data_IF_612077484918
#
_entry.id   IF_612077484918
#
_cell.length_a   1.000
_cell.length_b   1.000
_cell.length_c   1.000
_cell.angle_alpha   90.00
_cell.angle_beta   90.00
_cell.angle_gamma   90.00
#
_symmetry.space_group_name_H-M   'P 1'
#
loop_
_entity.id
_entity.type
_entity.pdbx_description
1 polymer ?
#
# COMPACT_ATOMS: atom_id res chain seq x y z
N UNK A 1 -8.17 32.28 14.37
CA UNK A 1 -8.18 31.11 14.48
C UNK A 1 -8.10 30.53 16.21
N UNK A 2 -9.70 29.99 16.51
CA UNK A 2 -8.99 29.46 18.03
C UNK A 2 -8.10 28.73 18.54
N UNK A 3 -7.81 28.93 19.60
CA UNK A 3 -6.51 28.34 19.90
C UNK A 3 -6.94 26.82 20.64
N UNK A 4 -6.67 25.28 20.24
CA UNK A 4 -7.68 24.57 21.01
C UNK A 4 -6.50 24.37 21.83
N UNK A 5 -7.08 24.22 23.46
CA UNK A 5 -6.71 23.47 24.35
C UNK A 5 -5.51 22.62 24.27
N UNK A 6 -4.42 22.41 24.89
CA UNK A 6 -3.29 21.16 24.68
C UNK A 6 -4.42 20.17 25.13
N UNK A 7 -4.84 20.01 25.94
CA UNK A 7 -5.84 18.55 26.11
C UNK A 7 -6.98 19.00 24.73
N UNK A 8 -7.88 19.15 24.28
CA UNK A 8 -8.37 18.91 23.23
C UNK A 8 -7.86 18.59 22.31
N UNK A 9 -6.39 19.17 21.96
CA UNK A 9 -5.74 18.34 20.61
C UNK A 9 -4.97 17.09 20.67
N UNK A 10 -4.71 17.08 22.19
CA UNK A 10 -4.22 15.44 22.95
C UNK A 10 -5.59 14.31 22.45
N UNK A 11 -6.60 14.86 22.99
CA UNK A 11 -8.03 14.16 22.74
C UNK A 11 -8.43 13.71 21.34
N UNK A 12 -8.05 14.53 20.54
CA UNK A 12 -8.51 14.98 18.81
C UNK A 12 -7.34 13.62 18.06
N UNK A 13 -5.60 14.14 18.83
CA UNK A 13 -5.28 12.99 18.49
C UNK A 13 -5.27 11.72 18.61
N UNK A 14 -5.82 11.13 19.50
CA UNK A 14 -6.00 9.61 19.89
C UNK A 14 -7.26 9.27 18.91
N UNK A 15 -8.33 10.19 18.84
CA UNK A 15 -9.60 9.97 18.42
C UNK A 15 -9.14 9.43 16.95
N UNK A 16 -8.69 10.22 16.16
CA UNK A 16 -7.87 10.49 14.95
C UNK A 16 -7.08 9.30 14.35
N UNK A 17 -6.44 8.62 15.90
CA UNK A 17 -5.52 7.35 15.76
C UNK A 17 -6.15 6.34 15.75
N UNK A 18 -6.71 5.82 16.74
CA UNK A 18 -8.22 4.70 16.84
C UNK A 18 -8.82 4.72 15.97
N UNK A 19 -9.40 5.93 15.02
CA UNK A 19 -9.99 5.91 13.97
C UNK A 19 -9.58 5.09 12.97
N UNK A 20 -8.37 5.59 12.52
CA UNK A 20 -7.50 5.35 11.31
C UNK A 20 -7.21 4.05 11.54
N UNK A 21 -6.71 3.53 13.18
CA UNK A 21 -6.01 2.00 13.06
C UNK A 21 -7.36 1.01 13.24
N UNK A 22 -8.61 1.54 13.00
CA UNK A 22 -9.39 0.83 12.89
C UNK A 22 -9.99 0.62 11.53
N UNK A 23 -9.99 1.64 11.08
CA UNK A 23 -10.53 1.63 9.26
C UNK A 23 -8.97 0.80 8.30
N UNK A 24 -7.86 1.03 8.94
CA UNK A 24 -6.41 0.16 8.20
C UNK A 24 -6.87 -1.32 8.77
N UNK A 25 -6.90 -1.64 9.82
CA UNK A 25 -6.93 -3.43 10.66
C UNK A 25 -8.57 -3.90 9.69
N UNK A 26 -9.55 -2.88 9.61
CA UNK A 26 -10.70 -3.28 8.63
C UNK A 26 -10.18 -3.58 7.18
N UNK A 27 -9.68 -2.65 6.86
CA UNK A 27 -8.65 -2.70 5.28
C UNK A 27 -8.15 -3.87 5.28
N UNK A 28 -6.65 -4.41 5.94
CA UNK A 28 -5.60 -5.55 6.39
C UNK A 28 -6.86 -7.01 6.12
N UNK A 29 -7.78 -7.01 7.00
CA UNK A 29 -8.54 -8.37 7.19
C UNK A 29 -9.30 -8.10 5.98
N UNK A 30 -9.94 -7.74 5.17
CA UNK A 30 -10.35 -7.74 3.96
C UNK A 30 -9.44 -8.56 2.81
N UNK A 31 -7.83 -7.74 2.58
CA UNK A 31 -7.33 -7.97 1.78
C UNK A 31 -6.83 -9.12 2.39
N UNK A 32 -6.77 -9.98 3.20
CA UNK A 32 -6.64 -11.20 3.53
C UNK A 32 -7.77 -11.88 3.35
N UNK A 33 -9.13 -11.72 3.76
CA UNK A 33 -10.01 -12.49 3.38
C UNK A 33 -10.31 -12.55 2.47
N UNK A 34 -10.76 -11.54 1.28
CA UNK A 34 -11.45 -12.15 -0.14
C UNK A 34 -11.00 -12.68 -0.69
N UNK A 35 -9.08 -12.82 -1.14
CA UNK A 35 -8.39 -13.20 -1.74
C UNK A 35 -8.51 -14.76 -1.70
N UNK A 36 -9.01 -15.36 -0.24
CA UNK A 36 -8.67 -16.43 0.66
C UNK A 36 -9.95 -17.51 0.36
N UNK A 37 -11.05 -16.38 0.47
CA UNK A 37 -12.64 -17.10 0.16
C UNK A 37 -13.03 -16.88 -1.41
N UNK A 38 -12.37 -16.25 -2.41
CA UNK A 38 -12.89 -16.30 -3.70
C UNK A 38 -11.89 -17.60 -4.20
N UNK A 39 -10.54 -18.00 -3.84
CA UNK A 39 -9.77 -18.78 -4.21
C UNK A 39 -10.29 -20.67 -3.26
N UNK A 40 -10.62 -20.50 -2.34
CA UNK A 40 -11.70 -21.29 -1.71
C UNK A 40 -12.73 -22.18 -2.61
N UNK A 41 -13.75 -21.24 -3.17
CA UNK A 41 -14.60 -21.22 -3.85
C UNK A 41 -14.79 -21.67 -5.44
N UNK A 42 -13.73 -21.39 -5.62
CA UNK A 42 -12.97 -21.54 -7.55
C UNK A 42 -11.71 -22.31 -7.61
N UNK A 43 -10.94 -22.80 -6.86
CA UNK A 43 -9.59 -23.26 -7.03
C UNK A 43 -8.98 -22.69 -7.99
N UNK A 44 -9.02 -21.56 -8.82
CA UNK A 44 -8.56 -21.04 -9.60
C UNK A 44 -7.54 -19.30 -9.53
N UNK A 45 -6.64 -19.61 -9.52
CA UNK A 45 -5.73 -18.11 -9.42
C UNK A 45 -6.38 -17.43 -10.64
N UNK A 46 -6.42 -17.88 -11.75
CA UNK A 46 -7.46 -16.70 -12.63
C UNK A 46 -8.94 -15.84 -11.89
N UNK A 47 -9.64 -16.17 -11.53
CA UNK A 47 -10.28 -15.72 -10.51
C UNK A 47 -9.65 -14.32 -9.00
N UNK A 48 -9.05 -15.08 -8.49
CA UNK A 48 -8.15 -14.42 -7.80
C UNK A 48 -7.08 -13.11 -8.04
N UNK A 49 -6.54 -13.25 -9.50
CA UNK A 49 -5.87 -12.47 -10.43
C UNK A 49 -6.66 -11.31 -10.83
N UNK A 50 -7.95 -11.70 -10.97
CA UNK A 50 -8.90 -10.21 -12.12
C UNK A 50 -9.70 -9.44 -10.60
N UNK A 51 -9.78 -10.66 -9.70
CA UNK A 51 -10.07 -9.55 -8.40
C UNK A 51 -9.34 -8.61 -7.50
N UNK A 52 -8.30 -9.12 -7.29
CA UNK A 52 -7.19 -8.23 -6.99
C UNK A 52 -6.81 -7.11 -8.39
N UNK A 53 -7.27 -7.27 -9.50
CA UNK A 53 -6.68 -6.30 -10.60
C UNK A 53 -8.06 -4.91 -10.21
N UNK A 54 -9.60 -5.57 -10.27
CA UNK A 54 -10.99 -4.87 -9.66
C UNK A 54 -10.43 -4.44 -8.38
N UNK A 55 -9.85 -4.91 -7.76
CA UNK A 55 -9.92 -3.71 -6.36
C UNK A 55 -9.21 -2.67 -6.35
N UNK A 56 -8.08 -2.75 -7.01
CA UNK A 56 -6.75 -1.34 -7.36
C UNK A 56 -7.36 -0.43 -8.65
N UNK A 57 -8.06 -1.36 -9.88
CA UNK A 57 -8.22 -0.70 -10.96
C UNK A 57 -8.94 1.05 -10.59
N UNK A 58 -10.50 0.58 -9.88
CA UNK A 58 -11.19 2.11 -9.98
C UNK A 58 -10.75 3.22 -8.97
N UNK A 59 -9.70 3.04 -8.01
CA UNK A 59 -8.84 3.69 -7.29
C UNK A 59 -8.02 4.22 -8.21
N UNK A 60 -7.60 3.98 -9.12
CA UNK A 60 -6.91 5.18 -10.18
C UNK A 60 -7.71 5.72 -10.75
N UNK A 61 -9.19 5.98 -11.23
CA UNK A 61 -9.79 6.87 -11.39
C UNK A 61 -10.12 7.40 -10.12
N UNK A 62 -10.17 7.46 -9.16
CA UNK A 62 -11.26 7.84 -7.77
C UNK A 62 -10.08 8.69 -7.49
N UNK A 63 -8.69 8.90 -7.64
CA UNK A 63 -8.09 9.38 -6.58
C UNK A 63 -7.61 10.92 -7.39
N UNK A 64 -8.18 11.47 -8.63
CA UNK A 64 -8.18 12.60 -8.94
C UNK A 64 -8.90 13.74 -8.47
N UNK A 65 -10.36 12.85 -8.62
CA UNK A 65 -11.26 13.28 -7.72
C UNK A 65 -11.61 13.61 -6.07
N UNK A 66 -10.89 12.61 -5.44
CA UNK A 66 -10.88 12.49 -4.12
C UNK A 66 -10.16 13.89 -3.44
N UNK A 67 -9.51 14.72 -4.08
CA UNK A 67 -8.62 15.76 -3.51
C UNK A 67 -9.90 16.77 -3.66
N UNK A 68 -10.27 17.33 -4.60
CA UNK A 68 -11.70 17.79 -4.68
C UNK A 68 -13.18 17.18 -3.51
N UNK A 69 -12.94 16.12 -3.40
CA UNK A 69 -13.79 15.85 -2.86
C UNK A 69 -13.26 16.21 -0.94
N UNK A 70 -12.23 15.93 -0.82
CA UNK A 70 -11.66 16.48 0.28
C UNK A 70 -11.91 17.89 0.69
N UNK A 71 -11.41 19.01 -0.26
CA UNK A 71 -11.27 20.37 -0.46
C UNK A 71 -12.83 20.42 -0.18
N UNK A 72 -13.59 20.25 -0.99
CA UNK A 72 -15.10 20.46 -0.52
C UNK A 72 -16.12 20.04 0.68
N UNK A 73 -15.56 18.92 0.89
CA UNK A 73 -16.46 18.13 2.46
C UNK A 73 -15.29 18.57 3.65
N UNK A 74 -14.36 18.41 3.54
CA UNK A 74 -13.38 18.42 4.71
C UNK A 74 -13.09 16.67 5.15
N UNK A 75 -11.85 16.64 5.26
CA UNK A 75 -11.65 15.28 5.81
C UNK A 75 -12.44 14.52 6.62
N UNK A 76 -12.70 15.36 7.82
CA UNK A 76 -13.73 14.42 8.66
C UNK A 76 -14.99 13.90 8.08
N UNK A 77 -15.63 15.14 7.47
CA UNK A 77 -17.04 14.14 6.72
C UNK A 77 -16.98 13.64 5.63
N UNK A 78 -15.82 13.59 4.86
CA UNK A 78 -15.29 12.43 3.74
C UNK A 78 -14.70 11.06 4.52
N UNK A 79 -14.10 11.05 5.64
CA UNK A 79 -13.79 9.83 6.40
C UNK A 79 -14.60 8.69 6.73
N UNK A 80 -15.69 10.06 7.26
CA UNK A 80 -16.60 9.12 7.87
C UNK A 80 -17.89 8.72 6.86
N UNK A 81 -18.04 9.79 6.08
CA UNK A 81 -18.82 9.20 4.72
C UNK A 81 -18.19 7.94 4.14
N UNK A 82 -17.07 7.76 3.20
CA UNK A 82 -16.68 7.09 3.28
C UNK A 82 -16.28 5.79 3.92
N UNK A 83 -15.99 5.71 4.87
CA UNK A 83 -15.55 3.80 5.87
C UNK A 83 -17.41 3.85 6.35
N UNK A 84 -18.45 4.87 6.68
CA UNK A 84 -19.40 4.01 6.39
C UNK A 84 -20.48 3.53 5.43
N UNK A 85 -19.72 4.48 4.34
CA UNK A 85 -19.93 3.57 2.86
C UNK A 85 -19.30 1.77 2.72
N UNK A 86 -18.15 1.69 3.03
CA UNK A 86 -17.65 0.61 3.04
C UNK A 86 -18.37 -0.05 4.25
N UNK A 87 -18.50 0.04 5.10
CA UNK A 87 -18.88 -1.08 6.36
C UNK A 87 -20.16 -1.00 5.99
N UNK A 88 -21.31 -0.32 5.47
CA UNK A 88 -22.35 -0.86 4.77
C UNK A 88 -22.50 -1.79 3.12
N UNK A 89 -21.20 -1.50 2.68
CA UNK A 89 -20.74 -2.36 1.32
C UNK A 89 -20.50 -4.04 1.91
N UNK A 90 -19.72 -3.20 2.88
CA UNK A 90 -19.62 -5.52 3.68
C UNK A 90 -20.91 -6.00 3.89
N UNK A 91 -21.61 -5.23 5.04
CA UNK A 91 -22.06 -5.94 5.59
C UNK A 91 -23.47 -6.51 4.84
N UNK A 92 -23.77 -5.69 3.39
CA UNK A 92 -24.47 -6.10 2.20
C UNK A 92 -23.85 -7.47 1.88
N UNK A 93 -22.55 -6.92 1.48
CA UNK A 93 -21.93 -8.55 1.19
C UNK A 93 -21.91 -10.05 2.14
N UNK A 94 -21.65 -9.26 2.87
CA UNK A 94 -21.87 -10.50 4.35
C UNK A 94 -23.64 -11.60 4.33
N UNK A 95 -24.44 -9.92 3.82
CA UNK A 95 -25.65 -10.57 3.76
C UNK A 95 -26.26 -11.50 2.54
N UNK A 96 -25.36 -11.16 1.70
CA UNK A 96 -25.70 -11.88 0.43
C UNK A 96 -24.97 -13.88 0.44
N UNK A 97 -23.52 -13.65 1.28
CA UNK A 97 -22.77 -14.40 1.32
C UNK A 97 -23.26 -15.93 2.15
N UNK A 98 -24.81 -15.04 3.24
CA UNK A 98 -25.22 -15.97 3.89
C UNK A 98 -26.56 -16.62 3.59
N UNK A 99 -26.95 -15.59 2.63
CA UNK A 99 -28.65 -15.76 2.04
C UNK A 99 -28.52 -16.28 0.30
N UNK A 100 -27.60 -15.74 0.07
CA UNK A 100 -27.29 -16.32 -1.48
C UNK A 100 -26.06 -16.49 -1.89
N UNK A 101 -25.57 -18.14 -1.34
CA UNK A 101 -24.83 -18.39 -1.79
C UNK A 101 -23.88 -18.53 -2.82
N UNK A 102 -24.88 -18.29 -4.03
CA UNK A 102 -24.60 -18.27 -5.24
C UNK A 102 -24.00 -17.25 -6.04
N UNK A 103 -24.49 -16.16 -5.53
CA UNK A 103 -23.54 -14.80 -5.95
C UNK A 103 -22.80 -14.39 -4.97
N UNK A 104 -22.28 -15.77 -4.08
CA UNK A 104 -21.21 -14.93 -3.15
C UNK A 104 -19.55 -14.09 -4.11
N UNK A 105 -19.14 -14.83 -5.18
CA UNK A 105 -18.49 -14.26 -6.04
C UNK A 105 -18.53 -12.88 -6.99
N UNK A 106 -19.34 -12.86 -7.12
CA UNK A 106 -20.01 -11.57 -7.59
C UNK A 106 -20.17 -10.58 -6.40
N UNK A 107 -20.65 -10.61 -5.53
CA UNK A 107 -20.55 -9.89 -4.21
C UNK A 107 -19.43 -9.26 -3.49
N UNK A 108 -18.26 -10.34 -3.34
CA UNK A 108 -17.10 -10.15 -3.38
C UNK A 108 -16.18 -9.53 -4.04
N UNK A 109 -16.79 -9.56 -5.56
CA UNK A 109 -15.52 -8.35 -6.23
C UNK A 109 -16.39 -7.42 -6.40
N UNK A 110 -17.69 -7.32 -6.61
CA UNK A 110 -18.30 -6.08 -6.29
C UNK A 110 -17.94 -5.18 -5.07
N UNK A 111 -18.31 -5.71 -3.80
CA UNK A 111 -17.41 -5.13 -2.79
C UNK A 111 -16.14 -4.45 -3.12
N UNK A 112 -15.02 -5.35 -3.44
CA UNK A 112 -13.93 -5.06 -3.65
C UNK A 112 -13.63 -3.78 -4.81
N UNK A 113 -14.57 -3.56 -5.69
CA UNK A 113 -14.63 -1.99 -6.45
C UNK A 113 -15.31 -1.25 -5.43
N UNK A 114 -16.09 -1.38 -4.79
CA UNK A 114 -16.60 -0.49 -3.70
C UNK A 114 -15.84 0.37 -3.18
N UNK A 115 -14.98 -0.37 -2.27
CA UNK A 115 -14.05 -0.67 -1.29
C UNK A 115 -12.94 0.18 -2.07
N UNK A 116 -12.19 -0.20 -3.20
CA UNK A 116 -11.44 0.43 -4.16
C UNK A 116 -11.71 1.98 -4.21
N UNK A 117 -12.92 2.32 -4.87
CA UNK A 117 -13.21 3.56 -5.20
C UNK A 117 -13.27 4.66 -3.89
N UNK A 118 -13.70 4.21 -2.58
CA UNK A 118 -13.72 4.65 -1.52
C UNK A 118 -12.21 4.58 -1.05
N UNK A 119 -11.10 4.12 -1.66
CA UNK A 119 -9.92 4.06 -0.60
C UNK A 119 -9.35 5.64 -0.54
N UNK A 120 -9.80 5.95 -1.82
CA UNK A 120 -8.60 7.61 -2.28
C UNK A 120 -9.21 8.58 -1.71
N UNK A 121 -10.79 8.94 -1.56
CA UNK A 121 -11.56 9.22 -0.67
C UNK A 121 -11.04 9.52 1.11
N UNK A 122 -10.78 8.16 1.54
CA UNK A 122 -10.31 7.76 2.83
C UNK A 122 -8.76 8.86 2.88
N UNK A 123 -7.87 8.13 1.98
CA UNK A 123 -6.42 8.42 2.39
C UNK A 123 -6.51 10.27 2.34
N UNK A 124 -7.05 10.91 1.24
CA UNK A 124 -7.35 12.32 1.15
C UNK A 124 -7.87 12.68 2.35
N UNK A 125 -8.92 12.28 2.91
CA UNK A 125 -9.21 12.47 4.25
C UNK A 125 -8.10 12.68 5.50
N UNK A 126 -7.36 11.52 5.82
CA UNK A 126 -6.37 11.52 6.50
C UNK A 126 -5.31 12.49 6.22
N UNK A 127 -4.73 13.02 4.99
CA UNK A 127 -3.94 13.70 4.64
C UNK A 127 -4.75 15.21 4.95
N UNK A 128 -5.97 15.82 4.87
CA UNK A 128 -6.02 17.12 4.79
C UNK A 128 -6.48 17.09 6.15
N UNK A 129 -6.55 15.91 7.18
CA UNK A 129 -7.27 16.45 8.72
C UNK A 129 -5.44 16.39 9.58
N UNK A 130 -4.59 15.50 8.86
CA UNK A 130 -3.42 15.39 10.01
C UNK A 130 -2.91 17.06 10.41
N UNK A 131 -2.32 18.32 9.41
CA UNK A 131 -2.21 19.29 9.46
C UNK A 131 -3.05 20.26 10.46
N UNK A 132 -4.86 19.36 10.35
CA UNK A 132 -5.48 20.33 11.30
C UNK A 132 -5.42 19.70 12.64
N UNK A 133 -5.02 18.81 12.74
CA UNK A 133 -5.09 18.26 14.30
C UNK A 133 -3.45 18.81 15.23
N UNK A 134 -2.69 18.59 13.93
CA UNK A 134 -1.06 18.50 14.66
C UNK A 134 -1.37 19.89 15.18
N UNK A 135 -1.39 21.11 13.87
CA UNK A 135 -0.73 22.54 14.35
C UNK A 135 0.76 22.05 13.50
N UNK A 136 1.70 23.51 13.10
CA UNK A 136 3.07 23.22 12.75
C UNK A 136 4.09 22.36 13.27
N UNK A 137 3.87 22.73 14.87
CA UNK A 137 4.81 21.97 15.78
C UNK A 137 4.63 20.71 16.04
N UNK A 138 3.86 19.55 15.92
CA UNK A 138 3.12 18.47 15.82
C UNK A 138 3.05 17.61 14.69
N UNK A 139 3.01 18.18 13.71
CA UNK A 139 2.99 17.70 12.13
C UNK A 139 3.99 16.71 11.83
N UNK A 140 4.76 16.26 12.53
CA UNK A 140 6.06 15.07 12.06
C UNK A 140 5.63 14.05 13.04
N UNK A 141 4.78 14.39 14.27
CA UNK A 141 4.64 13.58 15.24
C UNK A 141 3.22 12.35 14.79
N UNK A 142 2.37 13.71 14.46
CA UNK A 142 1.36 13.02 13.61
C UNK A 142 1.35 12.38 12.13
N UNK A 143 2.30 12.78 11.75
CA UNK A 143 2.44 11.53 10.77
C UNK A 143 3.47 10.26 10.62
N UNK A 144 4.20 10.85 12.35
CA UNK A 144 4.60 9.29 12.73
C UNK A 144 3.65 8.80 12.90
N UNK A 145 2.84 9.34 13.76
CA UNK A 145 1.36 8.09 14.29
C UNK A 145 0.76 7.55 13.00
N UNK A 146 0.46 8.33 11.70
CA UNK A 146 0.00 7.90 10.80
C UNK A 146 0.68 6.23 10.02
N UNK A 147 1.76 7.13 10.12
CA UNK A 147 2.90 5.65 10.02
C UNK A 147 3.06 4.32 10.70
N UNK A 148 2.58 4.68 11.91
CA UNK A 148 2.91 3.37 13.11
C UNK A 148 1.52 2.63 12.97
N UNK A 149 0.43 3.61 12.78
CA UNK A 149 -0.81 2.94 12.48
C UNK A 149 -0.72 1.71 11.46
N UNK A 150 -0.53 2.10 10.46
CA UNK A 150 0.13 1.28 8.98
C UNK A 150 0.67 0.28 9.23
N UNK A 151 1.96 0.29 9.68
CA UNK A 151 2.56 -0.96 10.30
C UNK A 151 1.72 -1.69 11.01
N UNK A 152 1.38 -1.05 12.28
CA UNK A 152 0.44 -1.93 13.16
C UNK A 152 -0.54 -2.65 12.20
N UNK A 153 -1.21 -2.10 11.56
CA UNK A 153 -2.69 -2.99 10.95
C UNK A 153 -2.23 -3.81 9.89
N UNK A 154 -0.67 -3.39 9.23
CA UNK A 154 -0.28 -4.62 8.57
C UNK A 154 0.25 -5.67 9.13
N UNK A 155 0.43 -5.85 10.61
CA UNK A 155 1.15 -6.75 11.00
C UNK A 155 0.41 -7.77 12.18
N UNK A 156 -0.82 -7.15 12.63
CA UNK A 156 -1.65 -7.07 12.93
C UNK A 156 -3.59 -7.66 12.28
N UNK A 157 -3.36 -7.28 11.41
CA UNK A 157 -4.57 -7.63 10.33
C UNK A 157 -4.76 -8.64 10.37
N UNK A 158 -3.88 -9.39 9.54
CA UNK A 158 -3.92 -10.57 9.05
C UNK A 158 -3.83 -11.42 9.89
N UNK A 159 -3.18 -11.36 10.88
CA UNK A 159 -3.07 -12.12 12.60
C UNK A 159 -4.35 -12.49 12.89
N UNK A 160 -4.89 -11.54 13.20
CA UNK A 160 -6.48 -11.32 13.76
C UNK A 160 -7.43 -11.95 12.79
N UNK A 161 -6.75 -11.93 12.09
CA UNK A 161 -7.95 -12.58 10.30
C UNK A 161 -7.80 -13.83 10.51
N UNK A 162 -6.49 -14.42 10.81
CA UNK A 162 -6.00 -15.76 10.46
C UNK A 162 -6.55 -16.43 11.88
N UNK A 163 -6.23 -16.30 12.79
CA UNK A 163 -6.90 -16.36 14.24
C UNK A 163 -8.34 -16.76 14.51
N UNK A 164 -8.87 -15.40 13.65
CA UNK A 164 -10.50 -16.15 13.90
C UNK A 164 -11.32 -17.00 12.87
N UNK A 165 -10.54 -16.99 11.39
CA UNK A 165 -10.62 -18.08 10.94
C UNK A 165 -10.33 -19.37 11.11
N UNK A 166 -10.03 -19.47 12.08
CA UNK A 166 -9.59 -20.97 12.76
C UNK A 166 -10.66 -21.67 13.51
N UNK A 167 -11.86 -20.48 13.97
CA UNK A 167 -12.49 -20.88 15.51
C UNK A 167 -13.77 -20.30 14.65
N UNK A 168 -13.94 -19.11 13.16
CA UNK A 168 -15.25 -19.39 13.07
C UNK A 168 -15.29 -19.46 11.72
N UNK A 169 -16.39 -19.22 10.91
CA UNK A 169 -16.73 -19.18 9.42
C UNK A 169 -15.91 -17.64 8.99
N UNK A 170 -14.90 -18.10 7.50
CA UNK A 170 -14.61 -17.05 7.42
C UNK A 170 -15.23 -15.94 7.17
N UNK A 171 -16.32 -15.97 6.85
CA UNK A 171 -17.70 -14.89 6.20
C UNK A 171 -17.87 -14.07 7.31
N UNK A 172 -17.49 -14.19 8.52
CA UNK A 172 -17.55 -13.15 10.22
C UNK A 172 -16.72 -12.25 9.79
N UNK A 173 -15.19 -12.46 8.95
CA UNK A 173 -14.30 -11.62 8.66
C UNK A 173 -14.62 -10.14 7.77
N UNK A 174 -15.88 -10.36 7.31
CA UNK A 174 -16.26 -9.41 6.67
C UNK A 174 -17.06 -8.45 7.33
N UNK A 175 -18.15 -8.93 8.54
CA UNK A 175 -18.57 -8.90 9.48
C UNK A 175 -18.02 -7.65 10.86
N UNK A 176 -16.94 -8.23 11.03
CA UNK A 176 -15.52 -7.80 11.85
C UNK A 176 -15.06 -6.34 11.31
N UNK A 177 -14.91 -6.57 9.71
CA UNK A 177 -14.47 -5.56 9.28
C UNK A 177 -15.30 -4.53 8.83
N UNK A 178 -16.48 -5.19 8.76
CA UNK A 178 -17.37 -3.85 8.65
C UNK A 178 -17.88 -3.02 9.91
N UNK A 179 -18.20 -3.93 11.08
CA UNK A 179 -17.95 -2.96 12.57
C UNK A 179 -16.44 -2.44 12.76
N UNK A 180 -15.52 -2.76 12.34
CA UNK A 180 -14.32 -1.78 12.48
C UNK A 180 -14.75 -0.48 11.47
N UNK A 181 -14.96 -0.36 10.43
CA UNK A 181 -15.44 0.73 9.53
C UNK A 181 -16.11 1.68 10.36
N UNK A 182 -17.14 0.78 10.77
CA UNK A 182 -18.28 1.70 11.70
C UNK A 182 -17.68 2.86 12.61
N UNK A 183 -16.97 2.17 13.69
CA UNK A 183 -16.26 2.25 14.40
C UNK A 183 -15.52 3.31 14.41
N UNK A 184 -14.19 3.27 13.14
CA UNK A 184 -13.39 4.31 12.44
C UNK A 184 -14.74 5.90 12.29
N UNK A 185 -15.67 5.14 11.56
CA UNK A 185 -16.81 6.80 11.50
C UNK A 185 -16.91 6.86 12.70
N UNK A 186 -17.36 6.40 13.90
CA UNK A 186 -17.84 7.03 15.16
C UNK A 186 -16.62 7.82 15.83
N UNK A 187 -15.52 7.59 15.69
CA UNK A 187 -14.35 8.10 16.82
C UNK A 187 -13.82 8.94 15.96
N UNK A 188 -14.02 9.63 14.50
CA UNK A 188 -13.66 11.09 13.65
C UNK A 188 -14.81 11.72 14.18
N UNK A 189 -16.18 11.36 14.90
CA UNK A 189 -17.16 12.30 15.09
C UNK A 189 -16.88 13.84 15.38
N UNK A 190 -15.92 13.46 16.84
CA UNK A 190 -15.69 14.66 17.69
C UNK A 190 -14.24 15.54 16.52
N UNK A 191 -13.94 15.10 15.28
CA UNK A 191 -12.58 15.43 15.25
C UNK A 191 -13.26 17.07 14.31
N UNK A 192 -11.72 17.97 14.26
CA UNK A 192 -12.17 19.49 14.11
C UNK A 192 -12.01 19.45 11.99
N UNK A 193 -12.89 20.66 11.93
CA UNK A 193 -13.35 20.72 10.13
C UNK A 193 -13.01 22.13 10.04
N UNK A 194 -11.75 22.10 9.09
CA UNK A 194 -11.50 23.11 8.38
C UNK A 194 -12.46 23.14 6.82
N UNK A 195 -13.33 24.09 5.98
CA UNK A 195 -13.74 24.10 5.26
C UNK A 195 -12.51 25.04 4.24
N UNK A 196 -11.99 24.21 3.54
CA UNK A 196 -11.21 24.69 3.20
C UNK A 196 -11.75 25.72 1.91
N UNK A 197 -11.10 27.23 1.74
CA UNK A 197 -12.16 28.12 0.73
C UNK A 197 -10.69 28.13 -0.07
N UNK A 198 -10.13 27.76 -0.86
CA UNK A 198 -9.26 27.45 -1.98
C UNK A 198 -9.75 27.15 -2.71
N UNK A 199 -9.52 28.33 -3.96
CA UNK A 199 -9.72 28.83 -5.18
C UNK A 199 -9.98 27.41 -5.99
N UNK A 200 -10.79 27.30 -6.69
CA UNK A 200 -10.83 26.10 -7.28
C UNK A 200 -9.72 26.02 -8.65
N UNK A 201 -8.48 25.89 -8.25
CA UNK A 201 -7.42 25.63 -9.27
C UNK A 201 -7.91 24.40 -10.32
N UNK A 202 -8.28 24.37 -11.69
CA UNK A 202 -8.93 23.05 -12.43
C UNK A 202 -7.56 21.72 -11.93
N UNK A 203 -8.25 20.92 -11.84
CA UNK A 203 -7.77 19.67 -11.20
C UNK A 203 -6.69 18.92 -12.07
N UNK A 204 -7.03 19.00 -13.40
CA UNK A 204 -6.76 18.77 -15.00
C UNK A 204 -5.36 19.59 -15.33
N UNK A 205 -5.53 21.21 -14.62
CA UNK A 205 -4.49 21.94 -15.02
C UNK A 205 -2.86 21.27 -13.89
N UNK A 206 -3.44 21.32 -12.47
CA UNK A 206 -1.97 20.64 -11.93
C UNK A 206 -1.62 19.63 -12.11
N UNK A 207 -2.84 18.64 -12.34
CA UNK A 207 -2.30 17.13 -12.93
C UNK A 207 -1.31 17.33 -14.31
N UNK A 208 -1.45 18.20 -14.94
CA UNK A 208 -0.83 18.48 -16.43
C UNK A 208 0.57 18.58 -15.80
N UNK A 209 0.37 20.19 -15.00
CA UNK A 209 1.79 20.64 -14.44
C UNK A 209 2.65 19.79 -13.69
N UNK A 210 2.08 18.31 -13.07
CA UNK A 210 2.54 17.61 -11.77
C UNK A 210 3.01 16.58 -12.84
N UNK A 211 2.78 15.70 -14.39
CA UNK A 211 3.22 15.15 -15.35
C UNK A 211 4.28 16.07 -15.85
N UNK A 212 3.99 16.81 -16.27
CA UNK A 212 5.34 17.85 -16.83
C UNK A 212 6.71 17.79 -16.14
N UNK A 213 6.35 18.18 -14.41
CA UNK A 213 7.55 18.33 -13.55
C UNK A 213 8.13 17.09 -13.09
N UNK A 214 7.19 15.74 -13.55
CA UNK A 214 7.74 14.73 -13.35
C UNK A 214 8.79 14.17 -14.77
N UNK A 215 8.19 14.35 -15.61
CA UNK A 215 9.10 14.16 -16.86
C UNK A 215 10.16 14.90 -17.46
N UNK A 216 9.86 15.67 -16.31
CA UNK A 216 11.13 16.84 -16.90
C UNK A 216 12.05 16.68 -15.52
N UNK A 217 11.91 15.68 -14.35
CA UNK A 217 12.69 15.15 -13.68
C UNK A 217 13.65 14.22 -13.38
N UNK A 218 14.59 13.40 -14.19
CA UNK A 218 15.18 12.29 -14.88
C UNK A 218 15.38 11.31 -13.65
N UNK A 219 16.38 12.17 -12.77
CA UNK A 219 16.02 10.71 -11.00
C UNK A 219 14.84 10.55 -10.76
N UNK A 220 13.89 11.55 -10.73
CA UNK A 220 12.42 10.54 -9.99
C UNK A 220 11.85 10.28 -10.83
N UNK A 221 12.21 10.34 -12.13
CA UNK A 221 11.38 9.22 -13.57
C UNK A 221 11.78 8.04 -13.55
N UNK A 222 13.38 7.52 -13.54
CA UNK A 222 13.48 6.69 -13.42
C UNK A 222 13.44 5.66 -12.12
N UNK A 223 13.44 6.65 -11.12
CA UNK A 223 12.89 5.69 -9.49
C UNK A 223 11.26 5.83 -9.53
N UNK A 224 10.40 5.87 -10.60
CA UNK A 224 9.22 5.96 -10.52
C UNK A 224 9.19 4.56 -11.23
N UNK A 225 10.07 4.24 -12.47
CA UNK A 225 10.14 3.01 -13.55
C UNK A 225 10.25 1.96 -12.52
N UNK A 226 11.43 2.10 -12.00
CA UNK A 226 11.97 0.88 -11.06
C UNK A 226 11.37 0.76 -9.76
N UNK A 227 10.29 1.27 -9.34
CA UNK A 227 9.43 1.40 -8.15
C UNK A 227 8.28 0.48 -8.87
N UNK A 228 7.88 1.32 -10.22
CA UNK A 228 6.65 0.66 -10.85
C UNK A 228 7.12 -1.24 -10.79
N UNK A 229 7.97 -1.18 -11.42
CA UNK A 229 8.71 -2.77 -11.78
C UNK A 229 8.52 -3.73 -10.68
N UNK A 230 9.34 -2.98 -9.48
CA UNK A 230 8.85 -3.83 -8.03
C UNK A 230 7.36 -4.03 -7.89
N UNK A 231 6.80 -2.85 -7.87
CA UNK A 231 5.48 -3.09 -7.29
C UNK A 231 4.72 -4.12 -8.35
N UNK A 232 5.03 -4.34 -9.57
CA UNK A 232 4.22 -5.19 -10.59
C UNK A 232 4.63 -6.43 -10.10
N UNK A 233 5.58 -6.96 -9.93
CA UNK A 233 6.50 -8.33 -9.34
C UNK A 233 5.51 -8.68 -8.32
N UNK A 234 5.46 -7.66 -6.97
CA UNK A 234 5.02 -7.73 -5.99
C UNK A 234 3.24 -7.49 -6.21
N UNK A 235 2.46 -7.03 -7.00
CA UNK A 235 0.99 -6.90 -7.29
C UNK A 235 0.99 -8.75 -7.87
N UNK A 236 1.68 -9.19 -8.90
CA UNK A 236 1.66 -10.27 -9.44
C UNK A 236 1.61 -11.34 -7.93
N UNK A 237 2.41 -11.22 -6.91
CA UNK A 237 2.91 -12.14 -5.95
C UNK A 237 1.84 -11.85 -5.15
N UNK A 238 1.18 -11.15 -4.53
CA UNK A 238 0.37 -10.42 -3.07
C UNK A 238 -1.26 -11.21 -4.28
N UNK A 239 -1.43 -11.10 -5.58
CA UNK A 239 -2.77 -11.24 -6.02
C UNK A 239 -2.84 -13.20 -5.89
N UNK A 240 -1.53 -13.95 -6.16
CA UNK A 240 -1.48 -15.36 -6.06
C UNK A 240 -0.97 -16.01 -4.85
N UNK A 241 -0.73 -15.26 -3.63
CA UNK A 241 -0.17 -15.67 -2.45
C UNK A 241 -1.31 -17.04 -1.82
N UNK A 242 -2.27 -16.86 -1.84
CA UNK A 242 -3.53 -17.47 -1.21
C UNK A 242 -3.56 -18.85 -2.37
N UNK A 243 -3.60 -18.51 -3.71
CA UNK A 243 -3.38 -19.72 -4.22
C UNK A 243 -2.49 -20.51 -4.42
N UNK A 244 -1.13 -20.15 -4.15
CA UNK A 244 0.40 -20.90 -4.33
C UNK A 244 0.45 -21.54 -2.68
N UNK A 245 0.01 -20.79 -1.55
CA UNK A 245 -0.09 -21.32 -0.49
C UNK A 245 -0.68 -22.87 0.25
N UNK A 246 -2.29 -21.93 -0.48
CA UNK A 246 -3.33 -23.39 -0.09
C UNK A 246 -3.59 -24.30 -1.34
N UNK A 247 -3.50 -23.97 -2.44
CA UNK A 247 -3.67 -24.97 -3.51
C UNK A 247 -2.08 -25.08 -4.19
N UNK A 248 -1.10 -24.54 -4.88
CA UNK A 248 0.38 -25.15 -4.72
C UNK A 248 0.73 -26.39 -3.95
N UNK A 249 0.86 -25.64 -2.77
CA UNK A 249 1.26 -26.14 -1.28
C UNK A 249 0.32 -26.86 -0.35
N UNK A 250 -0.68 -26.79 -0.77
CA UNK A 250 -1.96 -27.32 -0.16
C UNK A 250 -1.30 -27.25 1.76
N UNK A 251 -0.87 -26.00 2.29
CA UNK A 251 -0.72 -25.51 2.90
C UNK A 251 -2.29 -25.17 3.67
N UNK A 252 -2.13 -25.05 5.28
CA UNK A 252 -3.43 -24.54 6.07
C UNK A 252 -3.40 -23.00 5.90
N UNK A 253 -4.47 -22.46 5.81
CA UNK A 253 -5.03 -21.22 5.82
C UNK A 253 -4.26 -20.64 6.83
N UNK A 254 -3.86 -20.67 7.93
CA UNK A 254 -2.84 -19.97 9.31
C UNK A 254 -1.67 -19.51 8.14
N UNK A 255 -1.24 -20.63 7.32
CA UNK A 255 0.39 -20.52 6.84
C UNK A 255 0.06 -18.80 6.15
N UNK A 256 -0.47 -18.77 5.71
CA UNK A 256 -0.98 -17.40 4.55
C UNK A 256 -1.04 -16.18 5.96
N UNK A 257 -1.64 -16.56 6.48
CA UNK A 257 -2.13 -15.43 7.90
C UNK A 257 -0.37 -15.43 8.37
N UNK A 258 0.33 -16.47 8.73
CA UNK A 258 1.07 -16.12 9.26
C UNK A 258 2.19 -15.40 8.49
N UNK A 259 2.20 -15.66 7.60
CA UNK A 259 3.47 -14.69 6.73
C UNK A 259 2.86 -13.63 6.25
N UNK A 260 1.38 -12.94 6.18
CA UNK A 260 1.62 -11.76 6.04
C UNK A 260 1.71 -11.03 7.47
N UNK A 261 1.78 -11.17 8.52
CA UNK A 261 1.70 -11.06 9.68
C UNK A 261 3.60 -10.76 9.77
N UNK A 262 4.11 -11.55 9.69
CA UNK A 262 5.46 -11.61 9.35
C UNK A 262 6.06 -10.72 8.80
N UNK A 263 5.30 -10.06 7.60
CA UNK A 263 6.04 -8.94 6.53
C UNK A 263 5.35 -7.70 7.08
N UNK A 264 3.96 -7.95 7.92
CA UNK A 264 3.97 -6.69 8.87
C UNK A 264 4.86 -6.35 10.41
N UNK A 265 5.18 -7.62 10.89
CA UNK A 265 6.62 -7.27 12.12
C UNK A 265 7.83 -6.81 11.41
N UNK A 266 8.03 -7.55 10.45
CA UNK A 266 9.43 -6.94 10.01
C UNK A 266 9.40 -5.65 9.32
N UNK A 267 8.31 -5.13 9.02
CA UNK A 267 7.69 -3.59 8.65
C UNK A 267 8.14 -2.64 9.89
N UNK A 268 7.51 -3.07 10.85
CA UNK A 268 7.70 -2.37 12.69
C UNK A 268 9.46 -2.65 12.78
N UNK A 269 10.01 -3.85 12.78
CA UNK A 269 11.22 -3.75 12.93
C UNK A 269 12.00 -2.71 12.25
N UNK A 270 12.10 -2.51 11.16
CA UNK A 270 12.71 -1.48 10.51
C UNK A 270 12.81 -0.59 11.19
N UNK A 271 11.89 0.01 11.56
CA UNK A 271 12.06 1.50 12.41
C UNK A 271 13.43 1.29 13.66
N UNK A 272 13.75 0.00 14.00
CA UNK A 272 14.81 0.03 15.14
C UNK A 272 16.11 -0.50 14.08
N UNK A 273 16.07 -0.87 12.93
CA UNK A 273 17.29 -1.42 12.41
C UNK A 273 17.68 -0.39 11.28
N UNK A 274 17.11 0.23 10.88
CA UNK A 274 17.20 1.56 9.77
C UNK A 274 17.60 2.13 10.08
N UNK A 275 17.48 3.14 11.64
CA UNK A 275 18.99 4.49 12.16
C UNK A 275 19.76 3.79 12.25
N UNK A 276 19.89 2.32 12.54
CA UNK A 276 21.01 1.96 12.58
C UNK A 276 22.24 1.33 11.75
N UNK A 277 21.51 1.02 10.96
CA UNK A 277 22.37 0.47 9.25
C UNK A 277 22.47 1.80 8.70
N UNK A 278 21.68 3.22 8.97
CA UNK A 278 21.76 4.72 8.77
C UNK A 278 23.14 5.10 9.09
N UNK A 279 23.77 4.65 10.27
CA UNK A 279 24.77 5.03 11.22
C UNK A 279 25.96 4.63 10.71
N UNK A 280 25.96 3.27 9.71
CA UNK A 280 27.31 2.72 9.32
C UNK A 280 27.42 2.50 7.91
N UNK A 281 25.82 2.69 6.85
CA UNK A 281 26.46 2.95 5.52
C UNK A 281 25.60 4.15 4.94
N UNK A 282 26.05 4.49 3.71
CA UNK A 282 25.15 5.69 3.25
C UNK A 282 23.72 5.20 2.38
N UNK A 283 22.75 6.02 2.25
CA UNK A 283 21.47 5.66 2.01
C UNK A 283 21.46 5.03 0.47
N UNK A 284 22.36 5.17 -0.26
CA UNK A 284 22.38 4.34 -1.56
C UNK A 284 23.31 3.06 -1.47
N UNK A 285 23.83 2.51 -0.46
CA UNK A 285 24.07 1.55 -0.09
C UNK A 285 22.72 0.62 0.42
N UNK A 286 22.25 1.42 1.36
CA UNK A 286 20.71 0.58 2.21
C UNK A 286 20.13 0.45 1.00
N UNK A 287 19.87 1.05 0.11
CA UNK A 287 18.86 1.06 -0.78
C UNK A 287 19.44 0.07 -2.01
N UNK A 288 20.48 -0.23 -2.26
CA UNK A 288 21.15 -1.53 -3.17
C UNK A 288 20.98 -2.47 -2.36
N UNK A 289 21.67 -2.58 -1.44
CA UNK A 289 21.42 -4.05 -0.44
C UNK A 289 19.38 -3.89 -0.25
N UNK A 290 18.79 -3.51 0.07
CA UNK A 290 17.32 -4.13 0.01
C UNK A 290 17.19 -4.07 -1.36
N UNK A 291 17.15 -3.60 -2.53
CA UNK A 291 17.29 -3.81 -4.42
C UNK A 291 17.66 -5.60 -4.03
N UNK A 292 18.98 -5.76 -3.83
CA UNK A 292 19.67 -7.22 -3.81
C UNK A 292 18.55 -7.78 -2.75
N UNK A 293 18.01 -8.49 -1.58
CA UNK A 293 17.22 -8.93 -1.15
C UNK A 293 15.97 -9.04 -1.49
N UNK A 294 15.55 -8.01 -2.20
CA UNK A 294 13.93 -7.91 -2.54
C UNK A 294 14.32 -8.82 -3.69
N UNK A 295 15.17 -8.79 -4.75
CA UNK A 295 15.48 -9.88 -6.10
C UNK A 295 15.66 -11.14 -5.80
N UNK A 296 16.65 -11.65 -4.57
CA UNK A 296 16.77 -12.83 -4.16
C UNK A 296 15.57 -13.40 -3.47
N UNK A 297 14.98 -12.70 -3.22
CA UNK A 297 13.54 -13.47 -1.93
C UNK A 297 12.36 -13.30 -3.06
N UNK A 298 12.44 -12.88 -4.36
CA UNK A 298 11.54 -12.94 -5.20
C UNK A 298 11.84 -14.39 -6.48
N UNK A 299 13.42 -14.44 -6.83
CA UNK A 299 13.83 -15.71 -7.24
C UNK A 299 13.80 -16.64 -6.60
N UNK A 300 13.73 -16.75 -5.19
CA UNK A 300 13.85 -17.96 -4.42
C UNK A 300 11.94 -18.20 -4.62
N UNK A 301 11.32 -17.49 -4.17
CA UNK A 301 9.82 -17.24 -4.26
C UNK A 301 9.47 -18.42 -5.33
N UNK A 302 10.05 -18.13 -6.67
CA UNK A 302 9.75 -18.73 -7.87
C UNK A 302 10.03 -20.00 -8.39
N UNK A 303 11.28 -20.48 -7.10
CA UNK A 303 12.06 -21.80 -7.71
C UNK A 303 11.71 -22.46 -6.33
N UNK A 304 10.70 -22.12 -5.66
CA UNK A 304 10.24 -22.49 -4.17
C UNK A 304 9.64 -23.84 -4.44
N UNK A 305 10.09 -25.12 -3.74
CA UNK A 305 9.96 -26.68 -3.61
C UNK A 305 9.16 -26.50 -2.72
N UNK A 306 8.60 -26.22 -1.62
CA UNK A 306 7.65 -25.98 -0.56
C UNK A 306 7.40 -24.66 0.12
N UNK A 307 6.27 -24.32 1.03
CA UNK A 307 5.78 -23.44 1.35
C UNK A 307 6.36 -22.84 2.62
N UNK A 308 7.39 -23.31 2.83
CA UNK A 308 8.28 -22.79 4.03
C UNK A 308 9.39 -22.43 3.59
N UNK A 309 10.08 -22.84 2.49
CA UNK A 309 10.78 -22.07 1.40
C UNK A 309 10.74 -20.88 0.60
N UNK A 310 8.89 -20.68 0.55
CA UNK A 310 8.27 -19.46 -0.38
C UNK A 310 8.16 -18.76 0.82
N UNK A 311 7.51 -19.29 1.75
CA UNK A 311 7.28 -17.90 2.48
C UNK A 311 8.35 -17.19 3.44
N UNK A 312 9.37 -18.07 3.79
CA UNK A 312 10.82 -17.41 3.77
C UNK A 312 11.16 -16.60 3.09
N UNK A 313 11.38 -16.38 1.95
CA UNK A 313 11.76 -16.05 0.55
C UNK A 313 10.91 -14.83 0.71
N UNK A 314 9.27 -14.96 0.54
CA UNK A 314 8.59 -14.18 0.64
C UNK A 314 8.89 -12.54 1.53
N UNK A 315 9.17 -13.32 2.80
CA UNK A 315 9.51 -12.61 3.87
C UNK A 315 10.83 -11.66 4.07
N UNK A 316 11.84 -12.39 2.98
CA UNK A 316 13.33 -11.94 2.78
C UNK A 316 12.84 -10.42 1.54
N UNK A 317 12.08 -10.67 0.40
CA UNK A 317 11.87 -10.18 -0.55
C UNK A 317 11.16 -9.33 0.11
N UNK A 318 10.17 -8.92 1.16
CA UNK A 318 9.61 -7.61 2.10
C UNK A 318 10.35 -7.10 2.66
N UNK A 319 11.13 -7.67 3.28
CA UNK A 319 12.94 -7.12 4.21
C UNK A 319 13.23 -5.75 3.00
N UNK A 320 13.41 -6.59 1.89
CA UNK A 320 14.35 -6.07 0.62
C UNK A 320 13.61 -5.28 0.50
N UNK A 321 11.92 -5.11 0.43
CA UNK A 321 11.18 -4.03 -0.41
C UNK A 321 11.18 -2.75 0.61
N UNK A 322 11.18 -3.19 1.97
CA UNK A 322 11.35 -1.88 2.91
C UNK A 322 12.40 -1.34 3.28
N UNK A 323 13.99 -2.17 3.12
CA UNK A 323 14.40 -1.34 3.07
C UNK A 323 15.24 -0.16 1.79
N UNK A 324 14.57 -0.66 0.70
CA UNK A 324 14.89 0.05 -0.63
C UNK A 324 13.92 1.17 -0.43
N UNK A 325 12.29 0.50 0.28
CA UNK A 325 11.78 2.16 0.41
C UNK A 325 12.01 3.53 1.06
N UNK A 326 13.07 2.68 2.05
CA UNK A 326 14.03 4.07 2.57
C UNK A 326 14.61 5.06 2.06
N UNK A 327 15.38 4.18 0.94
CA UNK A 327 16.06 5.36 -0.43
C UNK A 327 15.16 5.86 -1.02
N UNK A 328 14.07 5.22 -1.42
CA UNK A 328 13.09 5.67 -2.36
C UNK A 328 12.34 6.89 -1.80
N UNK A 329 12.46 6.73 -0.50
CA UNK A 329 11.58 8.09 0.02
C UNK A 329 11.89 9.28 0.26
N UNK A 330 13.50 8.63 0.54
CA UNK A 330 14.43 10.19 0.75
C UNK A 330 14.80 10.63 -0.25
N UNK A 331 15.47 9.60 -1.07
CA UNK A 331 15.78 10.25 -2.52
C UNK A 331 14.66 11.11 -3.09
N UNK A 332 13.82 10.84 -3.29
CA UNK A 332 12.17 11.52 -3.96
C UNK A 332 11.86 12.60 -3.45
N UNK A 333 11.90 13.02 -2.07
CA UNK A 333 12.01 14.21 -1.12
C UNK A 333 12.95 15.43 -1.61
N UNK A 334 14.29 14.44 -1.64
CA UNK A 334 15.50 15.37 -1.96
C UNK A 334 15.85 16.20 -3.23
N UNK A 335 15.02 15.27 -4.39
CA UNK A 335 15.42 15.91 -5.50
C UNK A 335 13.85 16.52 -5.93
N UNK A 336 13.03 16.38 -5.57
CA UNK A 336 11.47 17.33 -5.93
C UNK A 336 11.55 18.61 -4.87
N UNK A 337 11.24 19.60 -5.64
CA UNK A 337 11.41 21.55 -4.98
C UNK A 337 10.24 21.02 -4.10
N UNK A 338 10.34 21.76 -2.51
CA UNK A 338 9.21 21.62 -1.97
C UNK A 338 8.08 22.13 -2.17
N UNK A 339 7.86 23.57 -3.01
CA UNK A 339 6.88 24.46 -3.74
C UNK A 339 6.07 23.31 -4.61
N UNK A 340 6.36 22.33 -5.63
CA UNK A 340 6.32 21.37 -6.66
C UNK A 340 5.72 19.87 -5.96
N UNK A 341 6.24 19.59 -4.28
CA UNK A 341 6.08 18.46 -4.00
C UNK A 341 5.13 17.75 -4.27
N UNK A 342 4.00 18.23 -3.84
CA UNK A 342 2.33 17.69 -3.67
C UNK A 342 2.29 17.38 -5.55
N UNK A 343 2.52 18.45 -6.45
CA UNK A 343 2.41 17.80 -7.88
C UNK A 343 3.03 17.06 -8.44
N UNK A 344 4.02 17.07 -7.98
CA UNK A 344 5.03 15.79 -8.88
C UNK A 344 4.82 14.60 -8.15
N UNK A 345 4.30 13.99 -7.05
CA UNK A 345 3.71 13.50 -6.13
C UNK A 345 2.93 11.89 -6.35
N UNK A 346 1.91 13.03 -7.00
CA UNK A 346 0.26 12.59 -7.73
C UNK A 346 0.29 11.64 -8.70
N UNK A 347 1.41 12.04 -9.84
CA UNK A 347 1.78 11.53 -11.38
C UNK A 347 2.71 10.43 -10.81
N UNK A 348 3.87 10.15 -9.78
CA UNK A 348 4.42 9.92 -9.73
C UNK A 348 3.55 8.20 -8.70
N UNK A 349 2.36 8.94 -7.73
CA UNK A 349 1.79 7.64 -7.48
C UNK A 349 0.59 6.77 -7.98
N UNK A 350 0.20 7.64 -9.00
CA UNK A 350 -0.71 6.71 -9.97
C UNK A 350 0.14 5.86 -11.40
N UNK A 351 1.54 6.19 -11.62
CA UNK A 351 2.37 5.53 -12.26
C UNK A 351 2.37 3.90 -11.60
N UNK A 352 2.48 4.08 -10.00
CA UNK A 352 3.25 3.09 -9.35
C UNK A 352 1.48 1.86 -8.54
N UNK A 353 0.59 3.02 -8.69
CA UNK A 353 -0.84 2.62 -8.45
C UNK A 353 -1.00 1.35 -9.43
N UNK A 354 -0.78 1.82 -11.03
CA UNK A 354 -1.09 1.28 -12.18
C UNK A 354 -0.37 -0.49 -12.03
N UNK A 355 0.42 -0.48 -11.46
CA UNK A 355 1.30 -1.69 -11.25
C UNK A 355 0.50 -3.11 -10.78
N UNK A 356 -0.58 -2.45 -9.58
CA UNK A 356 -1.29 -3.44 -9.13
C UNK A 356 -2.27 -4.28 -9.56
N UNK A 357 -3.11 -3.86 -10.35
CA UNK A 357 -4.16 -4.30 -11.05
C UNK A 357 -3.41 -4.74 -12.42
N UNK A 358 -2.53 -4.18 -13.13
CA UNK A 358 -1.43 -5.10 -13.76
C UNK A 358 -0.61 -6.30 -13.84
N UNK A 359 -0.50 -6.48 -12.17
CA UNK A 359 0.10 -7.60 -11.17
C UNK A 359 -1.12 -8.91 -11.90
N UNK A 360 -1.80 -8.34 -11.19
CA UNK A 360 -3.35 -8.66 -11.40
C UNK A 360 -3.89 -9.85 -12.02
N UNK A 361 -3.80 -8.42 -12.97
CA UNK A 361 -4.03 -9.18 -14.79
C UNK A 361 -3.10 -10.23 -15.31
N UNK A 362 -1.62 -10.45 -15.16
CA UNK A 362 -0.75 -10.73 -15.21
C UNK A 362 -1.12 -11.76 -14.66
N UNK A 363 -1.02 -12.13 -13.66
CA UNK A 363 -1.58 -13.47 -12.38
C UNK A 363 -3.03 -14.36 -13.52
N UNK A 364 -4.02 -13.54 -13.41
CA UNK A 364 -4.70 -14.31 -13.89
C UNK A 364 -4.86 -15.14 -15.58
N UNK A 365 -3.87 -14.23 -16.01
CA UNK A 365 -3.53 -14.85 -17.81
C UNK A 365 -2.33 -15.39 -17.96
N UNK A 366 -1.39 -14.64 -17.64
CA UNK A 366 0.11 -15.35 -17.55
C UNK A 366 0.32 -16.38 -16.45
N UNK A 367 0.04 -16.03 -15.57
CA UNK A 367 -0.06 -16.89 -14.24
C UNK A 367 -0.84 -18.58 -14.03
N UNK A 368 -2.37 -17.91 -14.89
CA UNK A 368 -2.99 -19.27 -15.21
C UNK A 368 -2.54 -19.94 -16.03
N UNK A 369 -2.12 -19.96 -17.20
CA UNK A 369 -1.19 -20.62 -18.25
C UNK A 369 -0.23 -21.42 -18.34
N UNK A 370 0.74 -20.66 -17.82
CA UNK A 370 2.60 -20.87 -16.92
C UNK A 370 2.92 -21.59 -15.93
N UNK A 371 2.02 -21.40 -14.91
CA UNK A 371 1.72 -21.09 -13.23
C UNK A 371 2.09 -20.22 -12.81
N UNK A 372 1.94 -20.04 -11.80
CA UNK A 372 2.49 -18.45 -10.75
C UNK A 372 3.50 -18.61 -10.53
N UNK A 373 4.51 -19.84 -9.96
CA UNK A 373 5.81 -19.72 -10.02
C UNK A 373 6.52 -19.14 -10.75
N UNK A 374 6.11 -19.47 -12.02
CA UNK A 374 7.30 -19.56 -13.83
C UNK A 374 6.58 -17.49 -13.47
N UNK A 375 5.72 -17.41 -13.65
CA UNK A 375 5.53 -15.83 -13.58
C UNK A 375 6.17 -14.97 -12.12
N UNK A 376 6.16 -15.13 -11.23
CA UNK A 376 7.08 -14.61 -10.32
C UNK A 376 8.91 -15.11 -11.04
N UNK A 377 9.08 -16.38 -11.15
CA UNK A 377 10.52 -16.40 -11.45
C UNK A 377 10.77 -15.44 -12.39
N UNK A 378 10.12 -15.29 -13.80
CA UNK A 378 10.31 -14.21 -14.81
C UNK A 378 10.40 -12.89 -14.45
N UNK A 379 9.42 -12.13 -13.57
CA UNK A 379 9.28 -11.16 -12.66
C UNK A 379 10.48 -10.88 -12.36
N UNK A 380 10.89 -12.11 -11.33
CA UNK A 380 12.59 -11.51 -10.88
C UNK A 380 13.38 -11.40 -11.52
N UNK A 381 13.51 -12.34 -12.51
CA UNK A 381 14.69 -12.25 -13.47
C UNK A 381 14.42 -10.78 -14.19
N UNK A 382 13.71 -10.30 -14.83
CA UNK A 382 13.42 -8.91 -15.22
C UNK A 382 13.47 -7.98 -14.40
N UNK A 383 13.17 -8.21 -13.22
CA UNK A 383 13.75 -7.11 -12.00
C UNK A 383 15.07 -6.95 -11.57
N UNK A 384 15.69 -8.51 -11.60
CA UNK A 384 17.44 -8.75 -11.29
C UNK A 384 18.18 -7.80 -12.27
N UNK A 385 17.94 -8.08 -13.35
CA UNK A 385 18.75 -8.15 -14.99
C UNK A 385 18.95 -6.39 -15.24
N UNK A 386 17.49 -6.24 -15.75
CA UNK A 386 17.14 -4.68 -16.50
C UNK A 386 16.65 -3.81 -14.90
N UNK A 387 16.40 -4.75 -14.27
CA UNK A 387 15.92 -3.23 -13.16
C UNK A 387 17.24 -3.23 -12.46
N UNK A 388 18.56 -3.98 -12.04
CA UNK A 388 19.60 -3.47 -11.61
C UNK A 388 20.31 -2.09 -12.52
N UNK A 389 20.65 -2.83 -13.84
CA UNK A 389 20.59 -1.38 -14.79
C UNK A 389 19.92 -0.09 -14.47
N UNK A 390 18.77 0.07 -14.35
CA UNK A 390 17.63 0.82 -13.78
C UNK A 390 18.23 1.40 -12.55
N UNK A 391 18.04 0.61 -11.50
CA UNK A 391 18.93 0.93 -10.53
C UNK A 391 20.08 1.38 -10.26
N UNK A 392 20.95 1.09 -10.87
CA UNK A 392 22.59 2.08 -11.21
C UNK A 392 22.40 3.63 -11.84
N UNK A 393 21.62 3.31 -12.45
CA UNK A 393 20.91 4.66 -13.81
C UNK A 393 20.51 5.67 -12.75
N UNK A 394 19.62 4.99 -12.24
CA UNK A 394 18.53 5.81 -10.40
C UNK A 394 19.87 6.41 -10.21
N UNK A 395 20.69 5.20 -9.31
CA UNK A 395 21.61 6.06 -8.14
C UNK A 395 22.33 7.36 -8.84
N UNK A 396 23.22 7.18 -10.08
CA UNK A 396 23.58 7.78 -10.92
C UNK A 396 23.03 8.79 -11.06
N UNK A 397 21.93 9.33 -11.32
CA UNK A 397 21.54 10.15 -11.70
C UNK A 397 21.17 11.27 -10.28
N UNK A 398 20.73 10.66 -8.94
CA UNK A 398 20.14 10.85 -7.82
C UNK A 398 21.73 11.58 -7.43
N UNK A 399 22.96 10.90 -7.79
CA UNK A 399 24.50 11.48 -7.42
C UNK A 399 24.65 13.07 -7.68
N UNK A 400 24.27 12.91 -9.29
CA UNK A 400 24.32 13.84 -10.26
C UNK A 400 23.75 15.06 -9.50
N UNK A 401 22.66 15.30 -9.39
CA UNK A 401 21.34 16.07 -8.71
C UNK A 401 21.38 16.38 -7.69
N UNK A 402 21.91 15.34 -6.65
CA UNK A 402 22.11 15.85 -4.95
C UNK A 402 23.20 16.19 -4.32
N UNK A 403 23.84 15.60 -5.04
CA UNK A 403 25.82 15.91 -4.34
C UNK A 403 26.44 16.70 -4.91
N UNK A 404 25.95 17.06 -6.44
CA UNK A 404 26.49 17.92 -7.54
C UNK A 404 27.74 17.98 -8.25
N UNK A 405 28.80 18.70 -9.02
CA UNK A 405 30.25 18.76 -9.50
C UNK A 405 31.24 18.07 -8.64
N UNK A 406 31.42 18.16 -7.12
CA UNK A 406 32.26 18.03 -5.98
C UNK A 406 32.73 16.59 -6.46
N UNK A 407 31.91 15.55 -6.81
CA UNK A 407 32.32 13.95 -6.53
C UNK A 407 33.08 13.99 -8.20
N UNK A 408 32.91 14.58 -9.38
CA UNK A 408 33.70 14.72 -10.87
C UNK A 408 34.91 14.93 -10.42
N UNK A 409 35.49 15.90 -9.27
CA UNK A 409 36.81 16.35 -8.71
C UNK A 409 37.63 15.18 -8.48
N UNK A 410 36.98 14.47 -7.25
CA UNK A 410 37.52 13.41 -6.67
C UNK A 410 37.63 12.13 -7.22
N UNK A 411 37.04 11.75 -8.37
CA UNK A 411 37.19 10.71 -9.52
C UNK A 411 38.47 11.06 -10.62
N UNK A 412 38.56 12.36 -10.52
CA UNK A 412 39.99 12.96 -11.24
C UNK A 412 41.65 12.76 -10.23
N UNK A 413 41.63 12.49 -9.04
CA UNK A 413 42.66 12.49 -8.41
C UNK A 413 42.85 10.35 -8.02
#
# INVERSE_FOLDING_TARGET
>A
MHDISSAARNSAIRWFGAGLLCALLAEQTVLFAVPLMIFQLTGNVRYSGVAFALEWLPALIAYPFAGLLADRFGGRLLFRGANTARGLSLAVTLGICWYQPQWMIWALIGNGIVLSVLMAPVRMAVEKSVPLIAGPERLAHCQSLVQNMELLAMALGPALAAGLAMYADKRWLLGLAAVALFAAALFWRGLPTARSVSRPTSVFKDLALGWRLLLGNPPVLSLAGLNFSINLAFAAVLSANAFVISGVFSAADGVFGLMNAGAGALGLLNFILVPRLLARMSIYRLGAMGFALLCLGLICMGVASGVLLYALSFLLAMAGCALFNVFNRTQRIKAIESAHLGKVMGPFYLVNLLSYPLGGLLTASVGHVYGVQVLILVLALVLTVPGTLLFILTTRRFRLALEGPSLAMEASQ
#
